data_IF_133252217640
#
_entry.id   IF_133252217640
#
_cell.length_a   1.000
_cell.length_b   1.000
_cell.length_c   1.000
_cell.angle_alpha   90.00
_cell.angle_beta   90.00
_cell.angle_gamma   90.00
#
_symmetry.space_group_name_H-M   'P 1'
#
loop_
_entity.id
_entity.type
_entity.pdbx_description
1 polymer ?
#
# COMPACT_ATOMS: atom_id res chain seq x y z
N UNK A 1 -12.76 -28.80 5.77
CA UNK A 1 -11.06 -28.57 5.20
C UNK A 1 -11.60 -27.69 3.99
N UNK A 2 -10.68 -26.11 4.34
CA UNK A 2 -10.84 -25.27 3.31
C UNK A 2 -9.75 -25.66 1.98
N UNK A 3 -10.40 -26.29 1.14
CA UNK A 3 -9.51 -26.13 -0.25
C UNK A 3 -8.60 -25.60 -0.38
N UNK A 4 -7.64 -25.73 0.01
CA UNK A 4 -6.44 -25.07 -0.91
C UNK A 4 -5.64 -26.15 -1.72
N UNK A 5 -5.66 -24.92 -3.07
CA UNK A 5 -4.82 -25.64 -4.45
C UNK A 5 -3.74 -24.85 -5.05
N UNK A 6 -2.86 -25.32 -5.26
CA UNK A 6 -2.16 -24.73 -6.15
C UNK A 6 -2.52 -24.63 -7.95
N UNK A 7 -2.57 -23.33 -8.63
CA UNK A 7 -3.11 -23.46 -9.72
C UNK A 7 -1.92 -22.53 -10.84
N UNK A 8 -1.00 -23.23 -11.44
CA UNK A 8 0.04 -22.90 -11.53
C UNK A 8 0.92 -22.38 -10.03
N UNK A 9 1.12 -20.78 -10.98
CA UNK A 9 1.94 -20.27 -9.67
C UNK A 9 0.64 -19.20 -8.64
N UNK A 10 -0.50 -19.71 -8.61
CA UNK A 10 -1.30 -19.18 -7.77
C UNK A 10 -1.38 -20.16 -6.35
N UNK A 11 -1.35 -19.75 -5.02
CA UNK A 11 -1.89 -20.71 -4.08
C UNK A 11 -3.88 -19.67 -4.09
N UNK A 12 -4.39 -20.69 -3.78
CA UNK A 12 -5.58 -20.45 -3.91
C UNK A 12 -6.09 -20.27 -2.26
N UNK A 13 -6.33 -19.69 -2.05
CA UNK A 13 -7.42 -19.32 -0.82
C UNK A 13 -8.91 -19.01 -0.70
N UNK A 14 -9.83 -19.58 -0.97
CA UNK A 14 -11.19 -19.14 -1.08
C UNK A 14 -11.60 -18.84 -2.52
N UNK A 15 -11.97 -17.71 -2.12
CA UNK A 15 -11.81 -16.30 -3.61
C UNK A 15 -10.90 -15.86 -4.13
N UNK A 16 -9.75 -15.99 -3.21
CA UNK A 16 -8.51 -14.83 -2.71
C UNK A 16 -7.13 -16.27 -3.87
N UNK A 17 -7.06 -15.56 -5.25
CA UNK A 17 -5.48 -16.59 -6.10
C UNK A 17 -4.74 -15.36 -5.99
N UNK A 18 -3.42 -15.90 -4.76
CA UNK A 18 -2.15 -15.08 -4.83
C UNK A 18 -0.90 -15.63 -5.30
N UNK A 19 -0.04 -14.81 -6.04
CA UNK A 19 1.06 -15.16 -6.80
C UNK A 19 2.08 -15.10 -5.79
N UNK A 20 1.94 -17.09 -5.21
CA UNK A 20 3.06 -17.42 -4.37
C UNK A 20 4.45 -16.94 -4.91
N UNK A 21 4.52 -17.29 -6.37
CA UNK A 21 5.91 -17.30 -7.09
C UNK A 21 6.61 -15.87 -6.57
N UNK A 22 5.37 -14.75 -7.15
CA UNK A 22 6.29 -13.79 -6.74
C UNK A 22 6.45 -13.55 -5.31
N UNK A 23 5.55 -13.73 -3.94
CA UNK A 23 6.11 -13.59 -2.71
C UNK A 23 7.01 -14.09 -2.11
N UNK A 24 7.24 -15.04 -2.63
CA UNK A 24 8.92 -16.51 -2.45
C UNK A 24 9.83 -15.66 -2.55
N UNK A 25 10.08 -14.87 -4.07
CA UNK A 25 11.31 -14.35 -4.75
C UNK A 25 11.24 -13.12 -4.88
N UNK A 26 10.55 -12.13 -4.16
CA UNK A 26 10.73 -11.02 -3.81
C UNK A 26 10.76 -10.54 -2.38
N UNK A 27 11.50 -9.80 -1.74
CA UNK A 27 11.06 -9.07 -0.19
C UNK A 27 11.14 -7.52 -0.40
N UNK A 28 9.94 -6.81 0.31
CA UNK A 28 9.70 -5.55 0.61
C UNK A 28 10.26 -4.77 1.92
N UNK A 29 11.05 -3.83 1.36
CA UNK A 29 11.74 -3.38 2.28
C UNK A 29 11.81 -1.69 1.80
N UNK A 30 10.71 -1.12 2.63
CA UNK A 30 10.30 0.66 2.10
C UNK A 30 11.70 1.54 2.98
N UNK A 31 12.14 1.77 1.76
CA UNK A 31 13.49 2.37 2.16
C UNK A 31 13.54 4.09 1.80
N UNK A 32 12.90 4.93 2.36
CA UNK A 32 12.69 6.11 1.76
C UNK A 32 13.82 6.72 1.12
N UNK A 33 14.97 6.91 1.52
CA UNK A 33 16.23 7.69 1.48
C UNK A 33 16.71 7.11 -0.12
N UNK A 34 16.35 5.40 -0.31
CA UNK A 34 17.01 4.67 -1.24
C UNK A 34 15.72 5.31 -2.26
N UNK A 35 14.60 5.55 -2.17
CA UNK A 35 13.79 6.07 -3.23
C UNK A 35 13.53 7.27 -3.66
N UNK A 36 13.88 8.33 -2.63
CA UNK A 36 14.11 9.84 -2.79
C UNK A 36 15.85 9.65 -3.84
N UNK A 37 16.64 8.85 -3.65
CA UNK A 37 17.96 9.11 -4.38
C UNK A 37 17.47 8.50 -5.54
N UNK A 38 16.75 7.41 -6.24
CA UNK A 38 16.53 7.07 -7.82
C UNK A 38 15.66 7.78 -8.28
N UNK A 39 14.66 8.62 -7.42
CA UNK A 39 14.10 9.69 -7.83
C UNK A 39 12.97 8.71 -8.40
N UNK A 40 12.77 7.42 -7.82
CA UNK A 40 11.34 6.25 -8.12
C UNK A 40 10.70 5.83 -6.72
N UNK A 41 10.29 7.04 -6.54
CA UNK A 41 9.20 6.74 -5.23
C UNK A 41 7.86 6.45 -5.26
N UNK A 42 7.54 5.59 -4.91
CA UNK A 42 5.91 5.46 -4.68
C UNK A 42 4.68 6.81 -4.96
N UNK A 43 5.34 7.51 -3.71
CA UNK A 43 4.52 8.78 -3.70
C UNK A 43 4.91 9.79 -4.32
N UNK A 44 5.68 9.57 -5.47
CA UNK A 44 6.09 10.61 -6.83
C UNK A 44 5.63 10.39 -8.15
N UNK A 45 5.67 8.23 -8.56
CA UNK A 45 5.70 7.76 -9.93
C UNK A 45 4.04 7.91 -10.10
N UNK A 46 3.27 7.44 -8.71
CA UNK A 46 1.67 6.45 -9.05
C UNK A 46 0.76 8.17 -8.91
N UNK A 47 -0.01 7.84 -9.77
CA UNK A 47 -1.23 9.14 -9.52
C UNK A 47 -2.77 7.66 -8.68
N UNK A 48 -2.85 8.75 -7.32
CA UNK A 48 -3.32 8.14 -6.45
C UNK A 48 -4.87 8.19 -6.26
N UNK A 49 -5.65 7.42 -6.95
CA UNK A 49 -6.64 7.61 -6.95
C UNK A 49 -7.61 6.90 -5.75
N UNK A 50 -9.04 7.41 -5.03
CA UNK A 50 -9.13 7.19 -4.61
C UNK A 50 -11.26 7.28 -3.76
N UNK A 51 -11.63 7.00 -3.30
CA UNK A 51 -13.48 6.80 -3.52
C UNK A 51 -13.52 8.05 -2.73
N UNK A 52 -14.56 8.59 -2.40
CA UNK A 52 -15.58 9.69 -1.58
C UNK A 52 -15.07 9.52 -0.40
N UNK A 53 -15.47 8.05 0.08
CA UNK A 53 -14.98 7.92 1.16
C UNK A 53 -13.93 7.84 1.85
N UNK A 54 -12.94 7.63 1.04
CA UNK A 54 -11.78 8.19 1.54
C UNK A 54 -11.36 9.41 1.84
N UNK A 55 -11.39 9.98 0.74
CA UNK A 55 -11.18 11.56 0.91
C UNK A 55 -12.04 11.76 1.80
N UNK A 56 -13.07 11.80 2.27
CA UNK A 56 -14.01 12.55 3.60
C UNK A 56 -12.89 11.96 4.91
N UNK A 57 -12.75 10.62 4.39
CA UNK A 57 -11.53 10.57 6.09
C UNK A 57 -10.66 11.07 6.17
N UNK A 58 -10.01 11.87 5.21
CA UNK A 58 -8.42 12.04 4.92
C UNK A 58 -8.46 13.77 4.87
N UNK A 59 -10.10 14.11 4.75
CA UNK A 59 -10.49 15.56 4.99
C UNK A 59 -10.44 15.69 6.38
N UNK A 60 -11.28 14.47 7.41
CA UNK A 60 -11.94 14.37 8.79
C UNK A 60 -10.33 14.85 9.57
N UNK A 61 -9.29 14.73 8.81
CA UNK A 61 -8.16 14.69 10.44
C UNK A 61 -7.10 15.98 9.53
N UNK A 62 -7.26 16.63 8.66
CA UNK A 62 -6.75 17.47 7.23
C UNK A 62 -6.28 18.79 8.26
N UNK A 63 -6.57 19.21 9.19
CA UNK A 63 -6.33 19.87 10.32
C UNK A 63 -4.98 19.65 10.71
N UNK A 64 -5.08 18.30 11.08
CA UNK A 64 -3.52 17.43 11.73
C UNK A 64 -2.77 17.46 10.20
N UNK A 65 -3.04 17.08 9.37
CA UNK A 65 -2.02 16.81 8.40
C UNK A 65 -1.38 17.96 7.61
N UNK A 66 -2.16 19.38 8.11
CA UNK A 66 -1.44 20.29 7.64
C UNK A 66 -0.51 21.03 8.59
N UNK A 67 -0.26 20.19 9.80
CA UNK A 67 1.14 20.63 10.21
C UNK A 67 2.61 19.93 9.73
N UNK A 68 2.11 19.18 8.90
CA UNK A 68 3.07 18.39 8.40
C UNK A 68 3.25 19.15 7.05
N UNK A 69 2.33 19.22 6.50
CA UNK A 69 2.23 19.91 5.24
C UNK A 69 2.20 21.21 5.17
N UNK A 70 3.16 21.90 5.19
CA UNK A 70 3.07 23.50 4.86
C UNK A 70 2.09 24.03 4.06
N UNK A 71 1.64 23.42 2.80
CA UNK A 71 1.55 23.61 1.29
C UNK A 71 -0.28 23.77 2.12
N UNK A 72 -0.53 22.86 2.46
CA UNK A 72 -2.00 22.50 3.28
C UNK A 72 -2.54 23.57 4.50
N UNK A 73 -1.51 24.63 5.22
CA UNK A 73 -2.15 25.54 5.91
C UNK A 73 -3.05 26.42 5.54
N UNK A 74 -3.84 26.46 4.62
CA UNK A 74 -5.27 27.25 3.89
C UNK A 74 -6.42 26.49 4.28
N UNK A 75 -7.19 26.23 5.95
CA UNK A 75 -7.83 25.75 5.82
C UNK A 75 -9.29 25.66 5.45
N UNK A 76 -9.92 26.60 4.25
CA UNK A 76 -10.58 26.74 3.80
C UNK A 76 -10.64 25.59 2.35
N UNK A 77 -9.28 25.84 1.74
CA UNK A 77 -9.48 24.48 0.05
C UNK A 77 -8.82 23.22 0.16
N UNK A 78 -9.55 22.77 1.42
CA UNK A 78 -8.48 21.07 1.32
C UNK A 78 -9.31 20.44 0.58
N UNK A 79 -10.09 20.73 -0.21
CA UNK A 79 -11.28 19.61 -1.10
C UNK A 79 -10.19 20.29 -2.96
N UNK A 80 -9.34 21.01 -2.93
CA UNK A 80 -8.48 21.69 -3.69
C UNK A 80 -7.20 21.22 -4.12
N UNK A 81 -6.89 19.88 -2.93
CA UNK A 81 -5.95 18.84 -3.25
C UNK A 81 -6.46 17.56 -3.82
N UNK A 82 -7.99 17.56 -4.22
CA UNK A 82 -8.25 16.73 -5.32
C UNK A 82 -9.54 16.84 -6.30
N UNK A 83 -8.48 16.27 -7.49
CA UNK A 83 -9.27 16.70 -8.95
C UNK A 83 -10.32 15.28 -9.02
N UNK A 84 -11.64 16.02 -8.72
CA UNK A 84 -12.78 14.97 -9.06
C UNK A 84 -12.70 14.71 -10.79
N UNK A 85 -12.89 13.57 -11.15
CA UNK A 85 -13.43 12.45 -12.49
C UNK A 85 -14.17 11.09 -12.24
N UNK A 86 -14.88 11.05 -12.75
CA UNK A 86 -15.97 9.95 -12.78
C UNK A 86 -16.39 9.55 -11.42
N UNK A 87 -16.86 10.41 -10.21
CA UNK A 87 -16.76 9.86 -8.87
C UNK A 87 -15.94 9.54 -8.25
N UNK A 88 -14.59 9.62 -8.80
CA UNK A 88 -13.48 9.43 -8.20
C UNK A 88 -12.50 10.62 -7.93
N UNK A 89 -11.96 10.63 -7.36
CA UNK A 89 -10.99 11.64 -6.52
C UNK A 89 -8.92 11.14 -6.82
N UNK A 90 -8.41 11.81 -7.37
CA UNK A 90 -7.15 11.53 -7.59
C UNK A 90 -6.52 12.44 -6.70
N UNK A 91 -5.72 12.54 -5.92
CA UNK A 91 -4.85 13.36 -5.03
C UNK A 91 -3.40 13.97 -6.17
N UNK A 92 -3.93 14.91 -5.65
CA UNK A 92 -2.96 16.40 -6.71
C UNK A 92 -1.29 16.09 -5.73
N UNK A 93 -0.76 16.53 -7.23
CA UNK A 93 0.98 16.50 -6.54
C UNK A 93 1.16 18.02 -6.60
N UNK A 94 2.41 18.34 -5.93
CA UNK A 94 3.29 19.22 -6.03
C UNK A 94 3.77 19.40 -7.19
N UNK A 95 4.41 20.69 -7.69
CA UNK A 95 5.64 21.20 -8.69
C UNK A 95 6.65 20.56 -8.90
N UNK A 96 7.33 19.86 -7.97
CA UNK A 96 8.98 19.11 -7.65
C UNK A 96 7.70 17.30 -7.82
N UNK A 97 6.31 16.51 -8.50
CA UNK A 97 5.63 15.49 -8.50
C UNK A 97 5.50 14.80 -7.32
N UNK A 98 5.92 15.39 -5.97
CA UNK A 98 5.97 14.34 -5.08
C UNK A 98 3.95 14.62 -4.63
N UNK A 99 3.63 13.90 -4.17
CA UNK A 99 2.06 13.25 -3.56
C UNK A 99 2.11 14.63 -2.60
N UNK A 100 0.77 15.60 -2.57
CA UNK A 100 0.90 17.01 -2.06
C UNK A 100 0.60 16.45 -0.35
N UNK A 101 0.17 14.97 0.27
CA UNK A 101 0.42 14.86 1.59
C UNK A 101 1.83 14.07 1.82
N UNK A 102 2.54 14.36 1.05
CA UNK A 102 4.55 13.70 1.16
C UNK A 102 4.71 15.07 1.80
N UNK A 103 6.02 14.57 3.01
CA UNK A 103 6.86 15.41 3.64
C UNK A 103 7.85 15.08 4.01
N UNK A 104 9.10 15.82 3.95
CA UNK A 104 10.62 15.30 4.07
C UNK A 104 10.54 15.57 6.17
N UNK A 105 10.81 14.68 7.00
CA UNK A 105 11.09 14.59 8.06
C UNK A 105 12.32 15.57 8.77
N UNK A 106 12.53 15.35 9.90
CA UNK A 106 13.62 16.31 10.45
C UNK A 106 14.77 15.29 9.91
N UNK A 107 14.76 14.28 9.53
CA UNK A 107 16.26 13.45 9.56
C UNK A 107 16.39 13.38 8.03
N UNK A 108 15.62 13.99 7.15
CA UNK A 108 15.34 14.02 5.90
C UNK A 108 14.72 12.55 5.16
N UNK A 109 13.90 11.76 5.76
CA UNK A 109 13.19 10.89 5.63
C UNK A 109 11.61 11.43 4.86
N UNK A 110 11.42 11.15 3.44
CA UNK A 110 10.18 11.11 2.94
C UNK A 110 9.15 10.19 3.82
N UNK A 111 8.19 11.20 4.40
CA UNK A 111 6.73 10.37 5.11
C UNK A 111 5.46 11.16 4.10
N UNK A 112 4.56 10.37 4.97
CA UNK A 112 3.33 10.25 4.06
C UNK A 112 2.49 11.59 5.60
N UNK A 113 2.06 12.16 5.27
CA UNK A 113 1.32 13.15 6.27
C UNK A 113 0.01 12.80 7.07
N UNK A 114 -0.18 11.83 5.60
CA UNK A 114 -1.95 11.21 6.36
C UNK A 114 -1.60 10.19 7.51
N UNK A 115 -0.23 9.47 7.16
CA UNK A 115 -0.24 8.28 7.93
C UNK A 115 0.30 9.20 9.55
N UNK A 116 1.29 10.04 9.54
CA UNK A 116 1.79 10.79 10.57
C UNK A 116 0.78 11.06 11.52
N UNK A 117 -0.41 11.98 10.75
CA UNK A 117 -1.75 12.57 11.38
C UNK A 117 -2.06 11.90 12.29
N UNK A 118 -2.19 10.54 11.88
CA UNK A 118 -3.37 9.30 11.96
C UNK A 118 -2.73 8.78 13.10
N UNK A 119 -1.40 8.43 13.40
CA UNK A 119 -0.69 8.85 14.86
C UNK A 119 -0.73 9.36 15.55
N UNK A 120 -0.50 10.53 15.33
CA UNK A 120 -0.44 11.72 16.21
C UNK A 120 -1.65 11.86 17.25
N UNK A 121 -2.76 11.62 16.48
CA UNK A 121 -3.91 11.39 16.54
C UNK A 121 -4.60 9.87 17.81
N UNK A 122 -3.69 8.70 17.95
CA UNK A 122 -3.66 7.41 18.41
C UNK A 122 -4.69 6.94 17.37
N UNK A 123 -5.11 7.06 15.88
CA UNK A 123 -5.59 5.89 15.26
C UNK A 123 -5.27 5.64 14.26
N UNK A 124 -5.38 4.43 13.55
CA UNK A 124 -5.02 3.13 12.98
C UNK A 124 -4.62 4.12 11.45
N UNK A 125 -3.43 4.18 10.71
CA UNK A 125 -2.99 5.10 10.00
C UNK A 125 -3.70 4.07 8.77
N UNK A 126 -3.51 2.93 8.25
CA UNK A 126 -4.04 2.23 7.41
C UNK A 126 -5.84 2.58 7.30
N UNK A 127 -6.62 3.02 8.39
CA UNK A 127 -8.01 3.60 7.90
C UNK A 127 -7.99 4.98 7.26
N UNK A 128 -6.92 5.74 7.59
CA UNK A 128 -7.19 7.16 6.99
C UNK A 128 -6.06 7.12 5.95
N UNK A 129 -4.84 6.57 5.36
CA UNK A 129 -4.06 6.71 4.28
C UNK A 129 -5.24 5.54 3.17
N UNK A 130 -4.79 6.14 1.90
CA UNK A 130 -5.48 5.57 0.93
C UNK A 130 -5.29 4.07 0.70
N UNK A 131 -6.59 3.63 0.27
CA UNK A 131 -6.03 1.59 0.62
C UNK A 131 -4.96 1.50 -0.43
N UNK A 132 -5.06 2.26 -1.93
CA UNK A 132 -3.46 2.04 -2.54
C UNK A 132 -2.27 2.20 -2.19
N UNK A 133 -2.61 3.11 -1.21
CA UNK A 133 -0.72 3.34 -0.77
C UNK A 133 -0.34 2.57 0.77
N UNK A 134 -1.91 2.09 0.99
CA UNK A 134 -1.67 0.96 2.46
C UNK A 134 -1.30 -0.69 1.89
N UNK A 135 -1.81 -0.62 0.49
CA UNK A 135 -1.47 -2.12 0.40
C UNK A 135 -0.12 -2.72 -0.68
N UNK A 136 0.21 -1.07 -0.88
CA UNK A 136 1.34 -0.93 -1.88
C UNK A 136 3.16 -1.65 -1.36
N UNK A 137 3.68 -2.79 -1.86
CA UNK A 137 3.47 -2.61 -3.87
C UNK A 137 2.49 -4.05 -4.06
N UNK A 138 1.53 -4.21 -3.14
CA UNK A 138 0.64 -5.42 -3.26
C UNK A 138 -0.52 -5.08 -4.77
N UNK A 139 -0.67 -5.62 -5.43
CA UNK A 139 -1.72 -5.27 -6.19
C UNK A 139 -2.96 -6.35 -6.29
N UNK A 140 -4.39 -5.98 -6.50
CA UNK A 140 -4.97 -6.89 -6.74
C UNK A 140 -6.14 -6.68 -8.28
N UNK A 141 -6.72 -7.49 -8.39
CA UNK A 141 -7.82 -7.26 -9.59
C UNK A 141 -8.93 -8.43 -9.37
N UNK A 142 -9.85 -8.26 -10.05
CA UNK A 142 -11.06 -9.33 -9.64
C UNK A 142 -11.62 -9.88 -11.08
N UNK A 143 -11.41 -10.86 -11.69
CA UNK A 143 -11.97 -11.07 -13.37
C UNK A 143 -13.42 -11.43 -12.79
N UNK A 144 -14.48 -11.24 -14.01
CA UNK A 144 -15.82 -12.05 -14.01
C UNK A 144 -16.21 -12.64 -13.23
N UNK A 145 -15.73 -13.39 -12.90
CA UNK A 145 -16.20 -14.63 -11.80
C UNK A 145 -16.37 -14.29 -10.36
N UNK A 146 -15.57 -13.01 -10.05
CA UNK A 146 -15.72 -12.38 -8.47
C UNK A 146 -14.05 -12.89 -7.66
N UNK A 147 -13.76 -13.51 -8.73
CA UNK A 147 -12.21 -14.26 -7.94
C UNK A 147 -11.11 -13.11 -7.40
N UNK A 148 -10.45 -12.70 -6.90
CA UNK A 148 -9.62 -11.50 -6.71
C UNK A 148 -8.13 -12.26 -6.57
N UNK A 149 -6.79 -11.94 -7.54
CA UNK A 149 -6.36 -12.17 -7.74
C UNK A 149 -5.46 -11.16 -7.15
N UNK A 150 -4.23 -11.56 -6.47
CA UNK A 150 -3.18 -10.95 -5.87
C UNK A 150 -1.52 -11.11 -6.31
N UNK A 151 -1.31 -10.16 -6.68
CA UNK A 151 0.10 -10.05 -7.50
C UNK A 151 1.10 -8.79 -6.99
N UNK A 152 2.80 -8.98 -6.55
CA UNK A 152 3.19 -7.80 -6.94
C UNK A 152 3.24 -6.98 -8.03
N UNK A 153 3.53 -5.42 -7.23
CA UNK A 153 3.80 -4.59 -8.76
C UNK A 153 5.78 -4.80 -8.71
N UNK A 154 6.05 -5.52 -9.70
CA UNK A 154 7.17 -6.29 -9.67
C UNK A 154 7.94 -5.58 -11.50
N UNK A 155 7.19 -4.90 -11.89
CA UNK A 155 7.11 -4.11 -13.22
C UNK A 155 7.51 -2.86 -13.02
N UNK A 156 7.24 -1.91 -11.91
CA UNK A 156 7.47 -0.37 -11.17
C UNK A 156 8.65 -0.89 -10.88
N UNK A 157 9.73 0.05 -11.33
CA UNK A 157 11.76 0.02 -10.80
C UNK A 157 11.49 0.77 -9.53
N UNK A 158 10.55 0.56 -8.86
CA UNK A 158 10.94 1.11 -7.02
C UNK A 158 12.04 0.36 -6.58
N UNK A 159 12.86 0.66 -5.76
CA UNK A 159 13.80 0.32 -4.92
C UNK A 159 13.69 -0.27 -4.11
N UNK A 160 12.49 -0.39 -3.53
CA UNK A 160 12.06 -1.15 -2.28
C UNK A 160 11.30 -2.44 -2.58
N UNK A 161 11.08 -2.85 -4.05
CA UNK A 161 10.88 -4.15 -4.31
C UNK A 161 12.72 -5.01 -4.83
N UNK A 162 12.98 -5.75 -3.91
CA UNK A 162 14.12 -6.40 -4.25
C UNK A 162 13.77 -7.90 -4.46
N UNK A 163 14.49 -8.08 -5.54
CA UNK A 163 14.54 -10.04 -5.94
C UNK A 163 15.27 -10.62 -4.74
N UNK A 164 15.19 -11.51 -4.62
CA UNK A 164 15.92 -12.57 -3.70
C UNK A 164 16.82 -13.19 -4.39
N UNK A 165 18.07 -13.97 -3.47
CA UNK A 165 18.68 -14.89 -3.75
C UNK A 165 18.26 -16.14 -4.25
N UNK A 166 18.12 -16.93 -5.23
CA UNK A 166 17.58 -18.24 -5.68
C UNK A 166 17.34 -19.60 -4.69
N UNK A 167 18.17 -18.81 -3.45
CA UNK A 167 18.49 -20.34 -2.37
C UNK A 167 17.45 -19.26 -0.73
N UNK A 168 16.77 -18.24 -1.47
CA UNK A 168 15.86 -17.65 -0.02
C UNK A 168 14.01 -17.78 -0.76
N UNK A 169 13.70 -18.84 0.38
CA UNK A 169 12.62 -18.90 -0.07
C UNK A 169 11.27 -18.64 0.72
N UNK A 170 11.73 -17.80 1.76
CA UNK A 170 11.11 -17.49 2.73
C UNK A 170 9.87 -16.26 2.01
N UNK A 171 8.68 -16.02 2.52
CA UNK A 171 7.91 -14.97 2.37
C UNK A 171 8.39 -13.85 3.14
N UNK A 172 8.10 -12.73 2.81
CA UNK A 172 8.64 -11.47 3.29
C UNK A 172 7.16 -11.09 4.42
N UNK A 173 7.79 -10.31 5.68
CA UNK A 173 6.42 -10.12 6.77
C UNK A 173 5.89 -9.28 6.38
N UNK A 174 6.53 -7.98 6.21
CA UNK A 174 5.67 -7.30 5.31
C UNK A 174 4.96 -7.25 4.25
N UNK A 175 5.32 -8.18 3.46
CA UNK A 175 4.14 -8.58 2.17
C UNK A 175 3.23 -9.47 2.76
N UNK A 176 3.50 -9.92 3.78
CA UNK A 176 2.21 -10.98 4.86
C UNK A 176 1.25 -9.75 4.72
N UNK A 177 1.60 -9.17 6.07
CA UNK A 177 0.69 -8.00 6.53
C UNK A 177 0.24 -7.27 5.78
N UNK A 178 0.51 -7.06 4.04
CA UNK A 178 -0.24 -6.31 3.75
C UNK A 178 -1.30 -7.56 3.10
N UNK A 179 -0.92 -8.71 2.53
CA UNK A 179 -2.17 -9.78 1.82
C UNK A 179 -3.19 -9.40 3.20
N UNK A 180 -2.88 -9.54 4.45
CA UNK A 180 -4.12 -9.94 5.03
C UNK A 180 -4.65 -8.45 4.94
N UNK A 181 -4.15 -7.62 5.36
CA UNK A 181 -4.89 -6.55 4.96
C UNK A 181 -6.27 -6.42 4.04
N UNK A 182 -5.94 -6.52 2.92
CA UNK A 182 -6.47 -7.19 1.70
C UNK A 182 -7.77 -8.55 1.70
N UNK A 183 -7.46 -9.10 2.35
CA UNK A 183 -7.86 -10.54 2.52
C UNK A 183 -8.94 -9.98 4.04
N UNK A 184 -8.63 -9.25 4.84
CA UNK A 184 -9.87 -8.80 5.99
C UNK A 184 -10.17 -9.99 6.96
N UNK A 185 -11.20 -10.37 7.19
CA UNK A 185 -12.09 -11.57 8.12
C UNK A 185 -11.36 -13.00 7.39
N UNK A 186 -10.72 -13.04 6.55
CA UNK A 186 -10.23 -14.17 5.97
C UNK A 186 -8.91 -14.73 6.00
N UNK A 187 -8.16 -14.25 7.19
CA UNK A 187 -6.97 -13.69 7.90
C UNK A 187 -6.92 -15.10 8.33
N UNK A 188 -7.73 -15.99 8.82
CA UNK A 188 -7.31 -17.11 9.61
C UNK A 188 -6.67 -18.04 8.98
N UNK A 189 -7.58 -18.15 7.40
CA UNK A 189 -7.07 -19.31 6.54
C UNK A 189 -5.66 -19.11 6.17
N UNK A 190 -5.36 -17.85 5.77
CA UNK A 190 -4.03 -17.69 5.40
C UNK A 190 -2.61 -18.05 6.31
N UNK A 191 -2.87 -17.77 7.97
CA UNK A 191 -2.50 -18.14 8.69
C UNK A 191 -2.42 -19.93 9.05
N UNK A 192 -3.00 -19.97 8.77
CA UNK A 192 -3.07 -21.73 9.22
C UNK A 192 -2.32 -22.47 7.82
N UNK A 193 -2.53 -21.71 7.10
CA UNK A 193 -1.80 -22.25 5.81
C UNK A 193 -0.35 -22.05 5.54
N UNK A 194 0.35 -20.91 6.42
CA UNK A 194 1.59 -20.87 6.71
C UNK A 194 1.94 -21.54 7.55
N UNK A 195 1.26 -21.82 8.81
CA UNK A 195 1.65 -23.04 9.89
C UNK A 195 1.87 -24.44 9.10
N UNK A 196 0.86 -24.87 8.23
CA UNK A 196 0.96 -25.96 8.06
C UNK A 196 1.97 -26.44 7.10
N UNK A 197 2.33 -25.41 6.09
CA UNK A 197 3.48 -25.69 5.38
C UNK A 197 4.95 -25.42 5.84
N UNK A 198 5.06 -25.18 7.46
CA UNK A 198 6.15 -24.51 7.57
C UNK A 198 7.31 -23.93 6.64
N UNK A 199 6.43 -22.56 6.40
CA UNK A 199 7.07 -21.22 5.92
C UNK A 199 8.09 -20.53 7.58
N UNK A 200 9.12 -20.14 7.57
CA UNK A 200 9.66 -19.78 8.39
C UNK A 200 8.91 -18.49 9.32
N UNK A 201 9.07 -18.09 10.50
CA UNK A 201 8.70 -17.17 10.92
C UNK A 201 9.63 -16.28 11.14
#
# INVERSE_FOLDING_TARGET
MEEISLMNDYLKIKKYYINHDQLVSHRFLCNSKECVMSNECCCKIFDVEISPREMQRIISIMDVISNYCSNLKTGKYYRNVFEEEDQRYTIDKKANEYCVFSYFDKSGDLKCAVHSAALEIHKDPYYYKPFVCSIWPVTFFKDMSKRTFIDLDTESHVPCIKKKAMNEKTIDLELLNIILIIMGKDIVSLRNFFKQHNFPR
#
